data_IF_843695820928
#
_entry.id   IF_843695820928
#
_cell.length_a   1.000
_cell.length_b   1.000
_cell.length_c   1.000
_cell.angle_alpha   90.00
_cell.angle_beta   90.00
_cell.angle_gamma   90.00
#
_symmetry.space_group_name_H-M   'P 1'
#
loop_
_entity.id
_entity.type
_entity.pdbx_description
1 polymer ?
#
# COMPACT_ATOMS: atom_id res chain seq x y z
N UNK A 1 4.04 22.62 3.01
CA UNK A 1 2.80 21.22 2.96
C UNK A 1 3.43 20.14 3.21
N UNK A 2 4.36 19.86 2.19
CA UNK A 2 4.96 18.46 2.14
C UNK A 2 5.98 18.16 3.11
N UNK A 3 6.87 19.05 3.77
CA UNK A 3 7.45 19.18 4.84
C UNK A 3 6.96 18.34 6.05
N UNK A 4 5.55 19.38 6.34
CA UNK A 4 4.73 19.11 7.78
C UNK A 4 4.21 17.60 7.47
N UNK A 5 4.06 16.96 6.24
CA UNK A 5 3.54 15.75 6.22
C UNK A 5 4.32 14.10 6.30
N UNK A 6 5.60 14.83 5.87
CA UNK A 6 6.93 13.98 5.79
C UNK A 6 7.17 14.00 7.26
N UNK A 7 7.11 15.24 8.55
CA UNK A 7 7.43 14.75 10.00
C UNK A 7 6.22 14.50 10.54
N UNK A 8 5.39 14.31 9.84
CA UNK A 8 4.21 13.24 10.45
C UNK A 8 4.47 12.27 10.26
N UNK A 9 4.47 11.46 8.92
CA UNK A 9 4.78 10.30 8.63
C UNK A 9 6.23 9.50 9.63
N UNK A 10 7.13 10.21 9.56
CA UNK A 10 8.49 10.42 10.63
C UNK A 10 7.95 9.46 11.98
N UNK A 11 7.03 10.61 11.84
CA UNK A 11 6.42 10.35 13.92
C UNK A 11 5.25 9.00 13.67
N UNK A 12 4.82 8.41 12.88
CA UNK A 12 4.16 7.39 12.52
C UNK A 12 2.61 7.88 12.76
N UNK A 13 2.53 9.90 12.88
CA UNK A 13 1.05 10.33 13.14
C UNK A 13 0.18 9.63 11.64
N UNK A 14 -0.41 8.69 11.57
CA UNK A 14 -1.09 8.78 10.56
C UNK A 14 -2.74 9.35 10.10
N UNK A 15 -2.78 9.55 11.51
CA UNK A 15 -4.36 10.65 11.47
C UNK A 15 -3.98 12.24 11.26
N UNK A 16 -2.91 12.27 11.47
CA UNK A 16 -2.11 14.31 11.42
C UNK A 16 -2.14 14.05 10.04
N UNK A 17 -1.69 12.71 9.55
CA UNK A 17 -1.50 13.24 7.71
C UNK A 17 -2.93 13.03 7.12
N UNK A 18 -3.82 12.23 7.47
CA UNK A 18 -5.23 11.91 6.65
C UNK A 18 -5.96 13.23 7.35
N UNK A 19 -6.31 14.02 7.91
CA UNK A 19 -6.68 14.95 8.39
C UNK A 19 -5.92 16.44 7.41
N UNK A 20 -5.11 16.27 7.41
CA UNK A 20 -4.11 17.51 6.62
C UNK A 20 -4.16 17.34 4.97
N UNK A 21 -3.91 16.14 4.95
CA UNK A 21 -4.10 15.58 3.40
C UNK A 21 -5.55 15.51 2.81
N UNK A 22 -7.02 15.13 3.84
CA UNK A 22 -8.42 15.33 2.96
C UNK A 22 -8.71 16.04 2.41
N UNK A 23 -8.27 17.51 2.42
CA UNK A 23 -8.59 18.51 1.97
C UNK A 23 -7.27 18.95 1.10
N UNK A 24 -6.33 18.50 0.85
CA UNK A 24 -5.18 18.86 0.48
C UNK A 24 -5.36 18.37 -1.95
N UNK A 25 -4.65 18.53 -2.14
CA UNK A 25 -4.56 18.58 -3.83
C UNK A 25 -5.17 17.13 -4.22
N UNK A 26 -5.31 17.04 -5.87
CA UNK A 26 -6.00 15.84 -6.12
C UNK A 26 -4.78 14.67 -6.83
N UNK A 27 -3.79 15.10 -6.99
CA UNK A 27 -2.64 14.47 -7.63
C UNK A 27 -2.16 12.73 -6.94
N UNK A 28 -2.22 12.15 -8.13
CA UNK A 28 -1.92 10.76 -7.79
C UNK A 28 -0.58 10.38 -6.48
N UNK A 29 0.17 10.90 -6.31
CA UNK A 29 1.21 10.91 -5.13
C UNK A 29 0.40 11.28 -3.63
N UNK A 30 -0.46 12.29 -3.79
CA UNK A 30 -1.11 13.03 -2.51
C UNK A 30 -2.17 12.03 -1.96
N UNK A 31 -3.08 10.86 -3.26
CA UNK A 31 -3.65 10.61 -2.98
C UNK A 31 -3.63 8.62 -3.23
N UNK A 32 -2.45 8.86 -3.03
CA UNK A 32 -1.28 7.45 -2.51
C UNK A 32 -1.22 7.59 -1.11
N UNK A 33 -0.15 8.19 -1.18
CA UNK A 33 0.20 8.84 0.41
C UNK A 33 -1.22 8.58 1.96
N UNK A 34 -2.32 9.28 1.55
CA UNK A 34 -3.64 10.05 1.92
C UNK A 34 -4.49 7.77 2.13
N UNK A 35 -4.05 7.21 1.14
CA UNK A 35 -4.66 5.83 0.89
C UNK A 35 -3.75 5.04 1.99
N UNK A 36 -2.22 4.87 1.86
CA UNK A 36 -1.60 4.21 2.58
C UNK A 36 -1.71 4.43 3.61
N UNK A 37 -1.60 5.92 4.34
CA UNK A 37 -2.08 6.37 5.58
C UNK A 37 -3.79 5.69 6.42
N UNK A 38 -4.65 5.46 5.60
CA UNK A 38 -5.88 5.26 5.66
C UNK A 38 -5.51 3.59 5.73
N UNK A 39 -5.09 2.34 5.10
CA UNK A 39 -4.71 1.60 5.69
C UNK A 39 -3.87 1.36 6.39
N UNK A 40 -3.20 1.87 6.89
CA UNK A 40 -2.43 1.55 8.40
C UNK A 40 -3.32 2.25 9.90
N UNK A 41 -4.34 2.93 9.23
CA UNK A 41 -5.16 3.01 10.78
C UNK A 41 -6.45 2.24 10.25
N UNK A 42 -6.22 1.01 9.39
CA UNK A 42 -7.38 -0.07 9.83
C UNK A 42 -8.37 0.46 9.03
N UNK A 43 -8.59 1.86 8.25
CA UNK A 43 -9.75 2.47 7.26
C UNK A 43 -9.78 1.73 6.31
N UNK A 44 -9.63 0.65 5.62
CA UNK A 44 -9.31 0.01 4.58
C UNK A 44 -10.80 -0.07 4.00
N UNK A 45 -11.85 0.26 4.13
CA UNK A 45 -12.84 0.59 3.29
C UNK A 45 -12.65 1.98 2.39
N UNK A 46 -12.09 3.26 3.21
CA UNK A 46 -12.20 4.55 3.00
C UNK A 46 -10.96 5.14 2.17
N UNK A 47 -9.68 4.01 2.41
CA UNK A 47 -8.61 3.80 1.30
C UNK A 47 -8.59 3.19 -0.13
N UNK A 48 -9.70 2.33 -0.18
CA UNK A 48 -9.90 1.71 -1.14
C UNK A 48 -10.81 2.83 -1.88
N UNK A 49 -11.31 3.45 -1.34
CA UNK A 49 -12.54 4.31 -1.94
C UNK A 49 -11.41 5.91 -2.53
N UNK A 50 -10.60 5.97 -2.34
CA UNK A 50 -9.29 7.29 -2.62
C UNK A 50 -8.63 6.59 -3.56
N UNK A 51 -8.20 4.95 -3.52
CA UNK A 51 -7.33 4.31 -4.80
C UNK A 51 -8.52 4.45 -6.15
N UNK A 52 -9.91 4.19 -5.83
CA UNK A 52 -10.73 3.80 -7.01
C UNK A 52 -10.79 5.26 -7.44
N UNK A 53 -10.62 6.18 -6.49
CA UNK A 53 -10.73 7.60 -7.34
C UNK A 53 -9.83 8.13 -8.84
N UNK A 54 -8.25 7.37 -8.36
CA UNK A 54 -7.62 7.90 -9.66
C UNK A 54 -6.63 7.04 -10.03
N UNK A 55 -7.15 5.70 -9.55
CA UNK A 55 -6.33 4.53 -10.47
C UNK A 55 -7.21 3.91 -11.63
N UNK A 56 -8.62 4.18 -11.25
CA UNK A 56 -9.59 3.84 -12.09
C UNK A 56 -10.13 5.20 -12.90
N UNK A 57 -10.03 4.86 -14.67
CA UNK A 57 -10.79 5.65 -14.96
C UNK A 57 -12.39 6.15 -14.89
N UNK A 58 -13.24 7.09 -15.21
CA UNK A 58 -13.96 7.22 -14.91
C UNK A 58 -15.38 6.39 -15.43
N UNK A 59 -14.98 5.57 -16.29
CA UNK A 59 -15.94 4.23 -16.47
C UNK A 59 -15.93 3.15 -15.46
N UNK A 60 -15.09 3.16 -14.65
CA UNK A 60 -14.59 2.76 -13.55
C UNK A 60 -14.13 1.00 -14.25
N UNK A 61 -13.78 0.72 -15.27
CA UNK A 61 -13.58 -0.83 -16.14
C UNK A 61 -12.10 -0.44 -16.48
N UNK A 62 -11.95 0.75 -17.02
CA UNK A 62 -10.13 0.84 -17.41
C UNK A 62 -8.92 1.26 -16.89
N UNK A 63 -8.06 0.95 -15.93
CA UNK A 63 -6.83 1.33 -15.09
C UNK A 63 -6.65 3.07 -16.32
N UNK A 64 -6.93 4.00 -15.67
CA UNK A 64 -5.56 5.29 -15.88
C UNK A 64 -4.14 4.91 -16.70
N UNK A 65 -3.92 5.40 -17.35
CA UNK A 65 -2.29 5.19 -18.18
C UNK A 65 -1.21 5.44 -17.55
N UNK A 66 -2.17 7.17 -17.16
CA UNK A 66 -0.62 7.98 -16.33
C UNK A 66 -0.26 7.37 -15.01
N UNK A 67 -0.87 6.41 -13.77
CA UNK A 67 -0.49 6.40 -12.65
C UNK A 67 0.57 5.37 -12.66
N UNK A 68 1.78 5.45 -11.39
CA UNK A 68 2.63 5.18 -11.13
C UNK A 68 2.29 3.32 -10.86
N UNK A 69 3.64 2.67 -11.30
CA UNK A 69 3.52 1.43 -10.56
C UNK A 69 3.23 1.15 -9.12
N UNK A 70 3.97 2.37 -8.22
CA UNK A 70 3.74 2.36 -6.92
C UNK A 70 2.01 2.38 -6.60
N UNK A 71 1.73 3.06 -7.14
CA UNK A 71 0.01 3.41 -7.33
C UNK A 71 -0.80 2.30 -7.28
N UNK A 72 -0.34 1.52 -8.22
CA UNK A 72 -1.36 0.20 -8.63
C UNK A 72 -1.17 -1.03 -7.70
N UNK A 73 0.30 -0.96 -7.11
CA UNK A 73 0.78 -1.72 -6.21
C UNK A 73 0.16 -1.86 -4.68
N UNK A 74 -0.48 -0.51 -4.31
CA UNK A 74 -1.16 0.06 -3.15
C UNK A 74 -2.62 -0.03 -3.26
N UNK A 75 -2.98 0.12 -5.02
CA UNK A 75 -4.65 -0.18 -5.05
C UNK A 75 -4.49 -1.80 -4.54
N UNK A 76 -3.77 -2.41 -5.20
CA UNK A 76 -3.80 -3.79 -4.84
C UNK A 76 -4.13 -4.23 -3.58
N UNK A 77 -2.75 -3.95 -2.78
CA UNK A 77 -3.22 -4.18 -1.77
C UNK A 77 -4.24 -3.44 -0.92
N UNK A 78 -4.88 -2.36 -1.19
CA UNK A 78 -6.22 -2.06 -0.38
C UNK A 78 -7.63 -2.92 -1.27
N UNK A 79 -7.23 -3.49 -2.41
CA UNK A 79 -8.69 -4.32 -2.84
C UNK A 79 -7.93 -6.13 -1.84
N UNK A 80 -6.46 -6.28 -1.58
CA UNK A 80 -6.50 -7.58 -0.50
C UNK A 80 -7.30 -7.21 0.70
N UNK A 81 -6.70 -6.32 1.58
CA UNK A 81 -7.18 -6.16 3.23
C UNK A 81 -9.09 -5.94 2.94
N UNK A 82 -9.79 -5.65 1.98
CA UNK A 82 -10.60 -5.85 1.45
C UNK A 82 -11.17 -7.06 1.03
N UNK A 83 -10.67 -8.57 0.97
CA UNK A 83 -11.02 -9.23 0.65
C UNK A 83 -11.14 -9.47 -0.93
N UNK A 84 -11.22 -8.39 -1.75
CA UNK A 84 -11.24 -8.66 -3.02
C UNK A 84 -10.03 -9.04 -3.96
N UNK A 85 -9.91 -10.16 -3.67
CA UNK A 85 -8.75 -11.15 -4.07
C UNK A 85 -8.78 -10.78 -6.15
N UNK A 86 -9.42 -11.22 -6.16
CA UNK A 86 -9.33 -11.33 -8.25
C UNK A 86 -8.82 -9.45 -8.48
N UNK A 87 -9.61 -8.82 -8.30
CA UNK A 87 -8.96 -7.54 -8.59
C UNK A 87 -7.72 -7.41 -7.96
N UNK A 88 -7.23 -7.60 -6.78
CA UNK A 88 -6.04 -7.40 -6.30
C UNK A 88 -4.95 -8.00 -7.43
N UNK A 89 -5.28 -9.31 -7.78
CA UNK A 89 -4.49 -10.07 -9.01
C UNK A 89 -4.39 -9.23 -9.96
N UNK A 90 -5.36 -8.60 -10.82
CA UNK A 90 -5.54 -7.81 -11.99
C UNK A 90 -4.63 -7.04 -11.61
N UNK A 91 -4.78 -6.11 -10.82
CA UNK A 91 -4.03 -5.00 -10.39
C UNK A 91 -2.45 -4.72 -10.24
N UNK A 92 -2.20 -5.97 -9.82
CA UNK A 92 -0.69 -6.71 -9.45
C UNK A 92 -0.50 -6.93 -11.20
N UNK A 93 -0.92 -7.43 -12.25
CA UNK A 93 -0.19 -8.23 -13.31
C UNK A 93 -0.62 -6.93 -13.75
N UNK A 94 -1.59 -5.81 -13.71
CA UNK A 94 -1.23 -4.36 -14.41
C UNK A 94 0.19 -3.54 -13.72
N UNK A 95 0.60 -3.91 -13.07
CA UNK A 95 1.66 -3.17 -11.90
C UNK A 95 3.12 -2.97 -12.85
N UNK A 96 3.17 -3.98 -14.18
CA UNK A 96 4.09 -3.16 -15.05
C UNK A 96 5.83 -3.57 -14.39
N UNK A 97 5.44 -4.15 -12.79
CA UNK A 97 6.57 -4.68 -12.01
C UNK A 97 6.70 -5.96 -11.34
N UNK A 98 6.31 -7.37 -12.71
CA UNK A 98 6.27 -8.23 -11.54
C UNK A 98 7.42 -8.58 -10.60
N UNK A 99 8.29 -7.98 -10.67
CA UNK A 99 9.49 -8.94 -9.84
C UNK A 99 9.65 -7.61 -8.61
N UNK A 100 8.93 -6.52 -8.68
CA UNK A 100 9.05 -5.73 -7.28
C UNK A 100 9.06 -6.36 -6.25
N UNK A 101 9.57 -6.29 -5.04
CA UNK A 101 9.79 -6.83 -4.09
C UNK A 101 8.69 -6.71 -3.48
N UNK A 102 7.53 -5.75 -3.20
CA UNK A 102 6.27 -5.65 -2.66
C UNK A 102 5.68 -6.70 -3.73
N UNK A 103 5.50 -6.65 -4.65
CA UNK A 103 4.37 -7.60 -5.83
C UNK A 103 4.77 -9.13 -5.76
N UNK A 104 5.96 -9.09 -5.20
CA UNK A 104 6.49 -10.72 -5.11
C UNK A 104 5.84 -11.10 -3.60
N UNK A 105 5.80 -10.00 -2.45
CA UNK A 105 5.34 -10.31 -1.11
C UNK A 105 3.63 -10.29 -1.40
N UNK A 106 2.94 -9.40 -2.00
CA UNK A 106 1.27 -9.32 -1.88
C UNK A 106 0.87 -10.87 -2.92
N UNK A 107 1.78 -11.32 -3.78
CA UNK A 107 1.69 -12.93 -4.44
C UNK A 107 1.80 -13.99 -3.79
N UNK A 108 2.57 -13.62 -2.72
CA UNK A 108 3.64 -14.62 -1.85
C UNK A 108 2.29 -15.08 -0.32
N UNK A 109 1.24 -13.89 0.10
CA UNK A 109 0.09 -13.86 0.75
C UNK A 109 -1.38 -14.26 0.14
N UNK A 110 -0.99 -14.04 -1.18
CA UNK A 110 -1.95 -14.79 -2.28
C UNK A 110 -2.11 -16.61 -1.85
N UNK A 111 -1.02 -16.58 -2.19
CA UNK A 111 -0.60 -17.93 -2.86
C UNK A 111 -0.62 -18.88 -1.15
N UNK A 112 0.02 -18.42 -0.16
CA UNK A 112 -0.63 -18.80 0.86
C UNK A 112 -2.08 -18.76 1.39
N UNK A 113 -2.89 -18.25 1.33
CA UNK A 113 -4.13 -17.58 1.59
C UNK A 113 -4.65 -18.55 0.53
N UNK A 114 -4.55 -18.89 -0.52
CA UNK A 114 -4.82 -19.87 -1.80
C UNK A 114 -4.40 -21.00 -0.97
N UNK A 115 -3.54 -21.83 -0.52
CA UNK A 115 -3.09 -23.07 0.31
C UNK A 115 -4.01 -23.50 1.88
N UNK A 116 -4.91 -22.42 2.44
CA UNK A 116 -6.10 -22.65 3.08
C UNK A 116 -7.03 -23.07 2.80
N UNK A 117 -7.52 -22.53 1.45
CA UNK A 117 -8.92 -23.32 0.68
C UNK A 117 -8.97 -25.19 1.16
N UNK A 118 -10.39 -25.30 1.30
CA UNK A 118 -10.57 -26.35 1.25
C UNK A 118 -10.13 -26.87 -0.64
N UNK A 119 -9.88 -28.00 -1.17
CA UNK A 119 -9.69 -29.05 -2.33
C UNK A 119 -10.71 -28.01 -3.84
N UNK A 120 -12.44 -28.20 -3.01
CA UNK A 120 -13.35 -27.49 -3.89
C UNK A 120 -13.38 -26.21 -3.78
N UNK A 121 -12.96 -25.22 -2.65
CA UNK A 121 -13.10 -23.80 -2.72
C UNK A 121 -12.00 -23.26 -3.87
N UNK A 122 -11.27 -23.99 -3.69
CA UNK A 122 -9.36 -23.95 -4.22
C UNK A 122 -9.92 -23.83 -5.85
N UNK A 123 -10.76 -25.02 -6.25
CA UNK A 123 -11.03 -24.94 -7.82
C UNK A 123 -12.06 -23.97 -8.19
N UNK A 124 -13.39 -23.41 -7.27
CA UNK A 124 -14.18 -22.65 -7.52
C UNK A 124 -13.25 -21.58 -7.35
N UNK A 125 -12.69 -20.89 -6.71
CA UNK A 125 -11.69 -20.00 -7.06
C UNK A 125 -10.93 -20.08 -8.46
N UNK A 126 -10.68 -20.75 -8.52
CA UNK A 126 -9.54 -21.05 -9.47
C UNK A 126 -10.19 -20.99 -11.41
N UNK A 127 -11.67 -21.52 -11.28
CA UNK A 127 -12.28 -21.35 -12.49
C UNK A 127 -13.39 -20.00 -12.41
N UNK A 128 -14.19 -20.14 -11.47
CA UNK A 128 -15.38 -19.02 -11.41
C UNK A 128 -15.02 -17.61 -10.72
N UNK A 129 -13.55 -18.02 -9.91
CA UNK A 129 -12.99 -16.30 -9.25
C UNK A 129 -14.41 -16.27 -8.28
N UNK A 130 -14.97 -17.46 -7.90
CA UNK A 130 -16.22 -17.42 -6.78
C UNK A 130 -14.60 -16.74 -5.29
N UNK A 131 -14.69 -16.47 -4.47
CA UNK A 131 -13.63 -15.95 -3.55
C UNK A 131 -15.10 -16.39 -2.13
N UNK A 132 -14.47 -16.74 -1.03
CA UNK A 132 -15.50 -16.76 0.34
C UNK A 132 -15.86 -15.75 0.55
N UNK A 133 -17.19 -15.64 1.05
CA UNK A 133 -17.82 -14.41 2.06
C UNK A 133 -17.05 -13.44 3.06
N UNK A 134 -16.24 -14.55 3.94
CA UNK A 134 -15.59 -14.10 4.61
C UNK A 134 -13.57 -14.25 4.44
N UNK A 135 -13.53 -13.80 3.08
CA UNK A 135 -12.33 -13.96 3.24
C UNK A 135 -11.46 -12.65 3.48
N UNK A 136 -9.92 -13.14 4.16
CA UNK A 136 -9.22 -12.28 4.61
C UNK A 136 -7.92 -13.10 4.20
N UNK A 137 -7.33 -12.22 3.61
CA UNK A 137 -5.71 -12.58 3.09
C UNK A 137 -4.31 -12.12 4.36
N UNK A 138 -3.83 -12.50 5.43
CA UNK A 138 -3.29 -12.13 5.97
C UNK A 138 -1.89 -10.97 5.33
N UNK A 139 -1.70 -9.77 5.66
CA UNK A 139 -0.28 -9.78 5.35
C UNK A 139 0.49 -9.60 6.22
N UNK A 140 1.88 -10.14 5.79
CA UNK A 140 2.74 -10.65 7.32
C UNK A 140 3.61 -9.18 7.08
N UNK A 141 3.48 -7.72 6.63
CA UNK A 141 4.28 -6.66 6.55
C UNK A 141 3.18 -5.48 6.24
N UNK A 142 3.84 -4.33 6.65
CA UNK A 142 2.74 -2.83 7.00
C UNK A 142 2.26 -2.76 5.49
N UNK A 143 0.99 -2.43 5.64
CA UNK A 143 0.24 -1.86 4.26
C UNK A 143 0.63 -1.03 3.53
N UNK A 144 0.87 -0.87 2.18
CA UNK A 144 1.46 -0.06 1.46
C UNK A 144 2.58 0.88 2.06
N UNK A 145 2.84 1.19 0.15
CA UNK A 145 4.89 1.50 -0.17
C UNK A 145 4.40 3.50 -0.17
N UNK A 146 4.99 3.86 1.10
CA UNK A 146 5.47 5.48 0.43
C UNK A 146 6.27 5.68 -0.61
N UNK A 147 5.74 6.43 -1.17
CA UNK A 147 7.02 7.23 -2.15
C UNK A 147 8.15 8.02 -1.60
N UNK A 148 7.95 8.51 -0.72
CA UNK A 148 8.66 9.50 0.55
C UNK A 148 9.44 8.28 1.25
N UNK A 149 10.64 7.86 0.64
CA UNK A 149 11.79 6.67 1.20
C UNK A 149 12.03 7.71 2.90
N UNK A 150 10.93 8.00 3.96
CA UNK A 150 11.58 8.14 5.32
C UNK A 150 12.76 7.40 5.94
N UNK A 151 13.93 7.09 5.00
CA UNK A 151 14.52 6.31 5.26
C UNK A 151 15.08 6.79 7.23
N UNK A 152 14.45 6.50 8.14
CA UNK A 152 14.18 6.48 8.95
C UNK A 152 16.17 5.74 10.20
N UNK A 153 16.89 5.49 8.98
CA UNK A 153 18.25 4.51 9.15
C UNK A 153 19.14 5.61 9.44
N UNK A 154 19.44 6.69 8.95
CA UNK A 154 20.70 7.53 8.86
C UNK A 154 20.84 8.70 9.56
N UNK A 155 19.73 9.51 10.19
CA UNK A 155 20.03 10.22 10.88
C UNK A 155 20.75 10.33 12.43
N UNK A 156 20.60 8.91 12.34
CA UNK A 156 20.14 8.46 14.06
C UNK A 156 21.90 8.26 14.51
N UNK A 157 23.06 7.98 13.06
CA UNK A 157 24.38 7.67 13.14
C UNK A 157 24.91 9.13 12.94
N UNK A 158 24.68 9.75 12.39
CA UNK A 158 25.33 11.25 11.80
C UNK A 158 25.78 11.86 13.15
N UNK A 159 24.73 12.36 13.94
CA UNK A 159 24.24 12.75 15.18
C UNK A 159 25.35 11.76 16.62
N UNK A 160 25.53 10.74 16.11
CA UNK A 160 26.54 9.94 17.49
C UNK A 160 27.73 10.31 17.36
N UNK A 161 28.33 10.63 15.91
CA UNK A 161 29.45 10.47 15.79
C UNK A 161 30.25 11.73 15.85
N UNK A 162 29.48 12.88 15.47
CA UNK A 162 29.31 14.38 15.76
C UNK A 162 29.93 14.29 17.26
N UNK A 163 29.16 14.00 18.34
CA UNK A 163 29.82 13.96 19.74
C UNK A 163 30.92 12.85 20.37
N UNK A 164 31.81 12.87 19.86
CA UNK A 164 32.80 12.31 20.11
C UNK A 164 34.23 13.00 19.63
N UNK A 165 34.06 14.09 20.11
CA UNK A 165 35.67 14.73 19.93
C UNK A 165 36.34 14.29 21.24
N UNK A 166 37.62 13.40 21.46
CA UNK A 166 38.45 13.58 22.03
C UNK A 166 38.98 14.92 22.47
N UNK A 167 38.99 14.99 23.30
CA UNK A 167 39.89 16.55 24.24
C UNK A 167 40.77 16.64 23.96
N UNK A 168 41.94 17.46 23.65
CA UNK A 168 43.20 17.38 23.33
C UNK A 168 44.38 17.28 24.07
N UNK A 169 45.51 16.40 23.83
CA UNK A 169 46.82 17.12 24.05
C UNK A 169 47.78 16.58 22.37
#
# INVERSE_FOLDING_TARGET
MLQSVVKLLAKRDYEGVVRRLHSAGRTPAIRNTLGVCLLRLGRKEEALSVFRQFVLSSNGVLERSEVSSTCRRNFATALLVNGLVGGALDALNQSGEPNHPRATELRTCLRDWERTLSWWRWLDWKINRIVPKSCHVPLTFEPGELEFDVSLGDDARTLNESHALPAGR
#
